data_IF_121078851746
#
_entry.id   IF_121078851746
#
_cell.length_a   1.000
_cell.length_b   1.000
_cell.length_c   1.000
_cell.angle_alpha   90.00
_cell.angle_beta   90.00
_cell.angle_gamma   90.00
#
_symmetry.space_group_name_H-M   'P 1'
#
loop_
_entity.id
_entity.type
_entity.pdbx_description
1 polymer ?
#
# COMPACT_ATOMS: atom_id res chain seq x y z
N UNK A 1 22.41 -8.08 -20.61
CA UNK A 1 21.73 -8.60 -19.81
C UNK A 1 20.22 -8.17 -20.55
N UNK A 2 19.23 -9.19 -20.26
CA UNK A 2 18.67 -9.18 -21.35
C UNK A 2 17.07 -8.43 -20.91
N UNK A 3 16.81 -7.68 -21.46
CA UNK A 3 14.98 -6.95 -21.58
C UNK A 3 14.30 -6.96 -19.89
N UNK A 4 13.95 -8.69 -20.15
CA UNK A 4 13.49 -9.53 -19.32
C UNK A 4 13.98 -9.24 -17.99
N UNK A 5 15.40 -9.85 -17.69
CA UNK A 5 15.99 -9.50 -16.39
C UNK A 5 15.93 -8.32 -15.69
N UNK A 6 16.09 -7.65 -16.28
CA UNK A 6 15.85 -6.14 -15.82
C UNK A 6 14.99 -5.39 -15.39
N UNK A 7 13.05 -5.75 -16.02
CA UNK A 7 12.24 -6.03 -16.13
C UNK A 7 11.95 -6.46 -14.66
N UNK A 8 12.70 -7.89 -13.87
CA UNK A 8 12.22 -8.73 -12.99
C UNK A 8 12.95 -8.08 -12.00
N UNK A 9 14.10 -7.13 -11.94
CA UNK A 9 15.20 -6.32 -11.15
C UNK A 9 14.59 -5.05 -10.92
N UNK A 10 14.13 -4.23 -11.80
CA UNK A 10 12.96 -3.10 -11.45
C UNK A 10 11.74 -3.69 -10.57
N UNK A 11 10.97 -4.82 -10.81
CA UNK A 11 9.56 -5.21 -10.38
C UNK A 11 9.89 -5.53 -8.75
N UNK A 12 11.49 -6.29 -8.52
CA UNK A 12 11.89 -6.14 -7.33
C UNK A 12 12.14 -5.20 -6.22
N UNK A 13 12.79 -3.91 -6.94
CA UNK A 13 12.94 -3.13 -6.59
C UNK A 13 12.17 -2.02 -6.04
N UNK A 14 11.12 -1.94 -7.00
CA UNK A 14 9.54 -1.21 -6.24
C UNK A 14 9.08 -2.05 -5.39
N UNK A 15 8.76 -3.23 -5.30
CA UNK A 15 8.37 -3.49 -4.12
C UNK A 15 9.36 -3.45 -3.04
N UNK A 16 10.29 -3.70 -2.47
CA UNK A 16 11.53 -2.87 -1.88
C UNK A 16 11.51 -2.06 -1.25
N UNK A 17 10.99 -0.85 -2.53
CA UNK A 17 11.00 0.49 -2.15
C UNK A 17 9.13 0.88 -1.16
N UNK A 18 8.62 0.05 -2.02
CA UNK A 18 7.18 0.14 -1.09
C UNK A 18 7.34 -0.35 0.31
N UNK A 19 8.18 -1.66 0.60
CA UNK A 19 8.16 -1.90 2.22
C UNK A 19 8.65 -1.18 2.76
N UNK A 20 9.41 -0.60 2.40
CA UNK A 20 10.87 0.48 3.04
C UNK A 20 9.53 1.57 3.39
N UNK A 21 9.11 2.20 2.56
CA UNK A 21 7.93 3.69 2.44
C UNK A 21 6.78 3.23 4.10
N UNK A 22 6.39 1.73 3.77
CA UNK A 22 5.13 1.13 4.79
C UNK A 22 5.97 1.51 6.31
N UNK A 23 7.25 0.67 6.19
CA UNK A 23 8.21 0.85 7.22
C UNK A 23 8.50 2.29 7.82
N UNK A 24 8.24 3.27 6.81
CA UNK A 24 9.08 4.56 7.48
C UNK A 24 7.68 4.91 8.21
N UNK A 25 6.23 4.82 7.77
CA UNK A 25 4.79 5.45 7.77
C UNK A 25 4.86 4.55 9.12
N UNK A 26 4.63 3.65 9.26
CA UNK A 26 4.87 2.79 10.46
C UNK A 26 5.40 3.40 12.11
N UNK A 27 7.11 3.52 11.49
CA UNK A 27 7.44 4.49 12.56
C UNK A 27 7.43 5.63 12.79
N UNK A 28 6.90 6.26 11.83
CA UNK A 28 6.31 7.39 12.10
C UNK A 28 5.16 8.06 12.98
N UNK A 29 4.03 6.69 12.81
CA UNK A 29 2.80 6.95 13.05
C UNK A 29 1.50 7.44 12.28
N UNK A 30 2.09 7.60 11.16
CA UNK A 30 1.08 7.81 10.20
C UNK A 30 0.26 6.94 9.36
N UNK A 31 -0.42 7.12 9.18
CA UNK A 31 -0.72 5.87 8.21
C UNK A 31 -0.34 6.18 6.68
N UNK A 32 -0.32 4.68 5.91
CA UNK A 32 0.01 4.47 4.38
C UNK A 32 -0.98 4.79 3.87
N UNK A 33 -0.94 5.27 2.24
CA UNK A 33 -2.06 5.11 1.41
C UNK A 33 -1.25 4.07 0.17
N UNK A 34 -1.87 3.14 -0.12
CA UNK A 34 -1.38 2.30 -1.72
C UNK A 34 -2.76 1.41 -2.20
N UNK A 35 -2.14 1.41 -3.47
CA UNK A 35 -3.51 0.73 -4.71
C UNK A 35 -2.77 -0.49 -4.20
N UNK A 36 -3.69 -1.45 -4.07
CA UNK A 36 -3.89 -3.27 -4.11
C UNK A 36 -5.45 -3.34 -4.87
N UNK A 37 -5.08 -3.71 -6.07
CA UNK A 37 -6.17 -4.10 -7.07
C UNK A 37 -6.86 -5.74 -6.44
N UNK A 38 -6.15 -6.47 -5.90
CA UNK A 38 -6.94 -7.66 -4.84
C UNK A 38 -7.33 -7.45 -3.63
N UNK A 39 -7.82 -6.30 -3.56
CA UNK A 39 -8.16 -5.66 -2.07
C UNK A 39 -9.53 -4.69 -2.96
N UNK A 40 -9.64 -4.72 -3.95
CA UNK A 40 -9.96 -3.63 -4.82
C UNK A 40 -10.34 -2.74 -5.42
N UNK A 41 -11.50 -1.90 -5.56
CA UNK A 41 -11.26 -0.50 -6.78
C UNK A 41 -10.94 1.01 -5.79
N UNK A 42 -9.69 1.61 -5.24
CA UNK A 42 -9.52 2.46 -4.39
C UNK A 42 -8.51 2.69 -3.81
N UNK A 43 -8.36 3.34 -2.28
CA UNK A 43 -6.63 3.24 -1.93
C UNK A 43 -7.03 1.90 -0.91
N UNK A 44 -6.18 1.73 -0.12
CA UNK A 44 -5.59 1.04 1.04
C UNK A 44 -4.97 2.09 1.81
N UNK A 45 -5.40 2.14 2.82
CA UNK A 45 -5.43 3.31 4.21
C UNK A 45 -4.78 1.71 5.03
N UNK A 46 -3.80 1.76 5.32
CA UNK A 46 -2.74 1.04 6.36
C UNK A 46 -1.91 1.93 7.46
N UNK A 47 -2.96 1.15 8.43
CA UNK A 47 -3.01 1.93 9.43
C UNK A 47 -1.59 1.79 10.43
N UNK A 48 -0.45 2.31 11.50
CA UNK A 48 0.52 1.57 11.82
C UNK A 48 0.56 0.79 12.57
N UNK A 49 -0.84 0.40 13.03
CA UNK A 49 -1.59 -0.62 14.10
C UNK A 49 -1.76 -2.62 13.22
N UNK A 50 -1.41 -1.66 11.71
CA UNK A 50 -1.66 -2.85 10.82
C UNK A 50 -2.79 -3.36 10.38
N UNK A 51 -4.02 -2.64 10.76
CA UNK A 51 -5.50 -2.41 10.39
C UNK A 51 -4.94 -1.80 8.88
N UNK A 52 -5.86 -2.31 8.10
CA UNK A 52 -6.33 -2.05 6.69
C UNK A 52 -7.91 -1.53 6.57
N UNK A 53 -7.95 -0.28 5.34
CA UNK A 53 -8.99 0.00 5.29
C UNK A 53 -9.32 0.69 3.64
N UNK A 54 -10.13 -0.47 3.12
CA UNK A 54 -10.48 -0.24 1.97
C UNK A 54 -11.28 1.56 1.92
N UNK A 55 -10.37 2.66 1.12
CA UNK A 55 -10.82 3.70 1.06
C UNK A 55 -11.43 4.74 -0.43
N UNK A 56 -12.48 5.44 -0.43
CA UNK A 56 -12.59 6.32 -1.51
C UNK A 56 -12.13 7.49 -1.25
N UNK A 57 -11.73 8.82 -2.31
CA UNK A 57 -11.34 10.11 -1.98
C UNK A 57 -12.60 10.82 -3.17
N UNK A 58 -13.20 11.26 -2.17
CA UNK A 58 -14.15 12.01 -3.20
C UNK A 58 -14.16 13.66 -3.34
N UNK A 59 -14.04 14.35 -3.54
CA UNK A 59 -13.70 16.37 -2.63
C UNK A 59 -12.81 16.29 -1.78
N UNK A 60 -11.72 15.34 -1.70
CA UNK A 60 -10.77 15.31 -0.19
C UNK A 60 -11.70 14.69 0.80
N UNK A 61 -13.20 14.04 1.16
CA UNK A 61 -13.75 13.60 1.63
C UNK A 61 -12.78 11.74 1.80
N UNK A 62 -12.53 11.13 2.56
CA UNK A 62 -12.20 9.96 2.93
C UNK A 62 -13.54 8.97 3.08
N UNK A 63 -13.66 7.75 2.52
CA UNK A 63 -15.22 6.85 2.94
C UNK A 63 -14.31 6.00 3.13
N UNK A 64 -14.38 4.75 4.03
CA UNK A 64 -14.16 3.34 4.23
C UNK A 64 -15.16 2.66 3.81
N UNK A 65 -14.76 1.62 2.54
CA UNK A 65 -15.49 0.71 1.98
C UNK A 65 -15.44 -0.42 2.54
N UNK A 66 -13.97 -0.69 3.04
CA UNK A 66 -14.36 -2.15 4.23
C UNK A 66 -12.98 -1.72 4.78
N UNK A 67 -13.09 -2.81 5.51
CA UNK A 67 -11.74 -3.10 6.90
C UNK A 67 -11.38 -4.50 6.54
N UNK A 68 -9.88 -4.16 6.78
CA UNK A 68 -9.18 -5.82 6.89
C UNK A 68 -8.22 -5.77 7.99
N UNK A 69 -7.82 -6.95 8.25
CA UNK A 69 -6.93 -6.90 9.38
C UNK A 69 -5.41 -7.20 9.03
N UNK A 70 -4.32 -7.10 9.83
CA UNK A 70 -3.37 -6.96 9.82
C UNK A 70 -2.46 -7.57 8.17
N UNK A 71 -1.67 -7.58 7.69
CA UNK A 71 -1.22 -8.39 6.72
C UNK A 71 -0.84 -10.00 7.51
N UNK A 72 -1.57 -11.11 7.33
CA UNK A 72 -1.32 -12.62 7.61
C UNK A 72 -0.22 -13.50 6.96
#
# INVERSE_FOLDING_TARGET
MMILDKLRENEHLIAQVGLMALARAKEAGAPAYYSDPSLGEGYIKEMPDGRRFLVTIEDGIETIKAEFGPRG
#
